data_IF_532275522553
#
_entry.id   IF_532275522553
#
_cell.length_a   1.000
_cell.length_b   1.000
_cell.length_c   1.000
_cell.angle_alpha   90.00
_cell.angle_beta   90.00
_cell.angle_gamma   90.00
#
_symmetry.space_group_name_H-M   'P 1'
#
loop_
_entity.id
_entity.type
_entity.pdbx_description
1 polymer ?
#
# COMPACT_ATOMS: atom_id res chain seq x y z
N UNK A 1 3.11 -2.19 9.47
CA UNK A 1 1.86 -3.11 9.72
C UNK A 1 1.20 -4.49 10.21
N UNK A 2 2.25 -5.05 10.64
CA UNK A 2 1.94 -6.72 11.28
C UNK A 2 1.49 -6.02 12.90
N UNK A 3 2.01 -5.09 13.27
CA UNK A 3 1.88 -4.33 14.89
C UNK A 3 0.47 -3.64 14.74
N UNK A 4 0.24 -2.90 13.91
CA UNK A 4 -1.62 -2.70 13.70
C UNK A 4 -2.34 -3.89 13.56
N UNK A 5 -1.72 -4.97 13.14
CA UNK A 5 -2.88 -6.10 13.15
C UNK A 5 -2.88 -6.96 14.20
N UNK A 6 -1.56 -6.62 15.15
CA UNK A 6 -1.55 -7.33 16.54
C UNK A 6 -2.72 -6.76 17.25
N UNK A 7 -3.07 -5.38 17.07
CA UNK A 7 -4.27 -4.40 17.79
C UNK A 7 -5.67 -5.16 17.48
N UNK A 8 -5.57 -5.13 15.90
CA UNK A 8 -6.55 -4.77 15.23
C UNK A 8 -7.04 -5.65 14.42
N UNK A 9 -7.90 -6.13 13.71
CA UNK A 9 -8.32 -6.82 12.58
C UNK A 9 -9.16 -6.37 11.65
N UNK A 10 -9.57 -6.94 10.19
CA UNK A 10 -10.62 -6.42 9.06
C UNK A 10 -11.73 -6.82 9.18
N UNK A 11 -12.88 -6.40 8.92
CA UNK A 11 -14.36 -6.96 8.87
C UNK A 11 -14.53 -6.73 7.21
N UNK A 12 -14.80 -7.96 6.57
CA UNK A 12 -14.87 -7.60 5.31
C UNK A 12 -16.42 -8.52 4.82
N UNK A 13 -17.18 -7.15 4.13
CA UNK A 13 -18.58 -7.48 4.00
C UNK A 13 -18.64 -7.57 2.72
N UNK A 14 -19.26 -8.94 1.94
CA UNK A 14 -19.28 -9.14 0.56
C UNK A 14 -20.61 -9.42 0.35
N UNK A 15 -21.13 -9.98 -1.05
CA UNK A 15 -22.03 -10.92 -1.34
C UNK A 15 -21.85 -11.99 -2.48
N UNK A 16 -22.16 -13.16 -2.68
CA UNK A 16 -21.68 -13.86 -3.23
C UNK A 16 -21.68 -13.73 -4.73
N UNK A 17 -22.75 -13.17 -4.94
CA UNK A 17 -22.97 -12.41 -6.96
C UNK A 17 -21.71 -11.77 -7.62
N UNK A 18 -21.11 -10.90 -6.14
CA UNK A 18 -20.49 -9.56 -6.68
C UNK A 18 -19.20 -9.93 -6.87
N UNK A 19 -18.89 -9.84 -8.44
CA UNK A 19 -17.44 -9.86 -9.16
C UNK A 19 -16.30 -9.30 -8.42
N UNK A 20 -16.65 -7.70 -7.98
CA UNK A 20 -15.60 -6.86 -7.15
C UNK A 20 -15.16 -7.98 -5.77
N UNK A 21 -16.13 -8.59 -5.07
CA UNK A 21 -15.82 -8.98 -3.96
C UNK A 21 -14.89 -10.18 -4.23
N UNK A 22 -15.00 -11.05 -5.26
CA UNK A 22 -14.22 -12.27 -5.54
C UNK A 22 -12.80 -11.47 -6.04
N UNK A 23 -12.45 -10.40 -6.37
CA UNK A 23 -11.54 -9.54 -6.62
C UNK A 23 -10.73 -9.74 -5.11
N UNK A 24 -11.27 -8.90 -4.72
CA UNK A 24 -10.89 -7.92 -3.01
C UNK A 24 -10.61 -9.43 -2.39
N UNK A 25 -11.38 -10.19 -2.48
CA UNK A 25 -10.68 -11.31 -1.45
C UNK A 25 -9.65 -12.31 -2.36
N UNK A 26 -9.17 -11.96 -2.71
CA UNK A 26 -8.04 -11.96 -3.49
C UNK A 26 -6.66 -11.52 -2.97
N UNK A 27 -6.86 -10.32 -2.47
CA UNK A 27 -5.98 -9.34 -2.25
C UNK A 27 -6.15 -9.63 -0.37
N UNK A 28 -7.21 -9.97 -0.08
CA UNK A 28 -7.53 -10.20 1.35
C UNK A 28 -6.73 -11.37 2.39
N UNK A 29 -6.65 -12.28 1.46
CA UNK A 29 -5.79 -13.62 1.40
C UNK A 29 -4.73 -13.42 1.68
N UNK A 30 -4.02 -12.89 0.59
CA UNK A 30 -2.43 -12.08 0.26
C UNK A 30 -2.25 -11.68 1.85
N UNK A 31 -2.67 -10.86 1.77
CA UNK A 31 -3.15 -9.81 3.36
C UNK A 31 -2.93 -10.63 4.38
N UNK A 32 -3.82 -11.71 4.63
CA UNK A 32 -3.83 -12.73 5.81
C UNK A 32 -2.83 -13.50 5.77
N UNK A 33 -1.82 -14.14 4.66
CA UNK A 33 -0.77 -14.91 4.62
C UNK A 33 0.15 -14.39 5.11
N UNK A 34 0.48 -13.02 4.36
CA UNK A 34 1.39 -11.89 4.43
C UNK A 34 1.83 -11.23 6.22
N UNK A 35 0.41 -10.53 6.63
CA UNK A 35 0.52 -10.19 7.69
C UNK A 35 0.16 -10.58 8.83
N UNK A 36 -0.24 -11.94 8.35
CA UNK A 36 -1.28 -12.57 9.66
C UNK A 36 -2.00 -11.76 10.15
N UNK A 37 -3.37 -11.11 9.08
CA UNK A 37 -3.90 -10.54 10.08
C UNK A 37 -5.22 -11.43 9.99
N UNK A 38 -6.09 -10.78 11.11
CA UNK A 38 -7.39 -11.91 11.54
C UNK A 38 -8.67 -11.22 10.74
N UNK A 39 -9.06 -11.91 9.20
CA UNK A 39 -10.07 -11.47 8.62
C UNK A 39 -11.15 -11.84 9.33
N UNK A 40 -12.62 -11.35 9.33
CA UNK A 40 -14.05 -11.46 9.29
C UNK A 40 -14.85 -11.58 8.29
N UNK A 41 -15.11 -12.24 7.48
CA UNK A 41 -15.98 -12.40 6.34
C UNK A 41 -17.15 -12.49 6.94
N UNK A 42 -18.04 -11.25 6.32
CA UNK A 42 -19.64 -10.87 6.37
C UNK A 42 -20.15 -11.53 5.34
N UNK A 43 -20.82 -12.33 4.82
CA UNK A 43 -21.79 -12.38 3.99
C UNK A 43 -23.07 -11.72 4.14
N UNK A 44 -23.79 -10.93 3.03
CA UNK A 44 -24.67 -9.48 3.44
C UNK A 44 -25.94 -10.73 2.86
N UNK A 45 -25.78 -11.72 2.02
CA UNK A 45 -26.69 -12.57 0.94
C UNK A 45 -26.76 -13.98 1.43
N UNK A 46 -26.01 -14.07 2.71
CA UNK A 46 -25.54 -15.70 3.77
C UNK A 46 -24.92 -16.47 2.48
N UNK A 47 -23.95 -16.22 1.43
CA UNK A 47 -24.12 -17.33 0.93
C UNK A 47 -22.30 -17.06 0.68
N UNK A 48 -21.14 -18.22 0.06
CA UNK A 48 -19.85 -17.51 -0.14
C UNK A 48 -19.89 -17.12 -0.98
N UNK A 49 -18.62 -16.71 -1.40
CA UNK A 49 -17.75 -16.54 -2.48
C UNK A 49 -17.79 -17.63 -3.59
N UNK A 50 -18.13 -17.65 -4.96
CA UNK A 50 -18.06 -18.75 -5.52
C UNK A 50 -16.53 -19.44 -6.26
N UNK A 51 -15.36 -18.32 -5.87
CA UNK A 51 -14.12 -18.34 -5.60
C UNK A 51 -13.30 -19.18 -4.79
N UNK A 52 -14.18 -20.09 -4.10
CA UNK A 52 -13.65 -20.67 -2.56
C UNK A 52 -12.76 -19.75 -1.42
N UNK A 53 -12.40 -18.89 -1.68
CA UNK A 53 -12.26 -18.07 -0.34
C UNK A 53 -12.92 -17.56 0.41
N UNK A 54 -12.74 -17.49 1.71
CA UNK A 54 -13.81 -17.09 2.96
C UNK A 54 -14.98 -17.87 3.07
N UNK A 55 -14.72 -18.89 2.97
CA UNK A 55 -15.49 -20.46 3.23
C UNK A 55 -16.81 -20.01 4.24
N UNK A 56 -15.57 -20.07 5.39
CA UNK A 56 -16.37 -19.90 6.82
C UNK A 56 -16.72 -18.37 6.62
N UNK A 57 -17.83 -17.62 7.09
CA UNK A 57 -18.34 -16.42 6.89
C UNK A 57 -19.47 -16.16 7.71
N UNK A 58 -20.01 -14.89 8.27
CA UNK A 58 -20.66 -14.57 9.14
C UNK A 58 -22.36 -14.38 8.17
N UNK A 59 -22.90 -14.16 8.86
CA UNK A 59 -23.87 -13.33 8.26
C UNK A 59 -24.64 -12.74 9.67
N UNK A 60 -24.31 -11.37 8.85
CA UNK A 60 -24.78 -9.69 10.11
C UNK A 60 -26.39 -9.84 11.28
N UNK A 61 -25.90 -9.30 11.95
CA UNK A 61 -27.01 -9.09 12.82
C UNK A 61 -27.81 -7.82 12.74
N UNK A 62 -28.77 -7.40 13.39
CA UNK A 62 -29.48 -6.55 13.09
C UNK A 62 -28.66 -5.18 13.65
N UNK A 63 -27.52 -5.55 14.88
CA UNK A 63 -26.77 -4.34 15.53
C UNK A 63 -25.87 -4.30 14.17
N UNK A 64 -25.06 -5.40 13.73
CA UNK A 64 -24.60 -5.20 12.85
C UNK A 64 -24.75 -4.07 11.85
N UNK A 65 -26.05 -4.65 10.79
CA UNK A 65 -26.16 -4.02 9.87
C UNK A 65 -26.56 -2.08 10.50
N UNK A 66 -27.41 -1.99 11.75
CA UNK A 66 -27.52 -0.49 11.60
C UNK A 66 -26.12 0.45 12.08
N UNK A 67 -25.00 -0.34 12.97
CA UNK A 67 -23.83 0.13 13.10
C UNK A 67 -22.79 0.50 11.76
N UNK A 68 -22.66 -0.74 11.19
CA UNK A 68 -21.59 -0.27 10.04
C UNK A 68 -22.45 0.41 8.74
N UNK A 69 -23.96 0.26 8.43
CA UNK A 69 -24.39 1.24 7.68
C UNK A 69 -24.01 0.73 5.91
N UNK A 70 -23.46 -0.17 5.53
CA UNK A 70 -23.09 -0.73 4.59
C UNK A 70 -24.29 -0.10 3.05
N UNK A 71 -23.71 0.33 2.33
CA UNK A 71 -24.54 0.85 1.63
C UNK A 71 -24.21 0.04 0.10
N UNK A 72 -22.83 -0.18 -0.47
CA UNK A 72 -21.91 -1.37 -1.39
C UNK A 72 -21.15 -2.31 -0.86
N UNK A 73 -20.83 -3.24 -2.01
CA UNK A 73 -19.71 -4.05 -1.29
C UNK A 73 -18.56 -4.45 -2.45
N UNK A 74 -17.63 -4.86 -2.37
CA UNK A 74 -17.13 -4.98 -0.96
C UNK A 74 -17.04 -3.77 -0.49
N UNK A 75 -17.37 -4.28 1.25
CA UNK A 75 -17.16 -3.25 2.00
C UNK A 75 -15.86 -3.20 2.93
N UNK A 76 -14.82 -2.53 3.54
CA UNK A 76 -13.83 -3.21 4.95
C UNK A 76 -13.47 -2.16 5.72
N UNK A 77 -13.81 -2.63 6.86
CA UNK A 77 -14.29 -2.24 7.94
C UNK A 77 -11.96 -2.40 8.70
N UNK A 78 -11.35 -1.50 9.17
CA UNK A 78 -10.37 -1.95 10.25
C UNK A 78 -10.74 -1.58 11.50
N UNK A 79 -11.13 -2.87 12.38
CA UNK A 79 -11.67 -2.78 13.89
C UNK A 79 -10.64 -3.35 14.90
N UNK A 80 -10.44 -2.26 16.00
CA UNK A 80 -9.95 -2.93 17.32
C UNK A 80 -10.27 -4.09 17.66
N UNK A 81 -9.06 -4.91 17.75
CA UNK A 81 -9.61 -6.08 18.79
C UNK A 81 -9.98 -6.51 20.08
N UNK A 82 -10.04 -4.83 20.81
CA UNK A 82 -10.78 -4.25 21.96
C UNK A 82 -12.35 -4.62 22.00
N UNK A 83 -12.39 -3.99 20.61
CA UNK A 83 -13.99 -3.66 20.09
C UNK A 83 -14.72 -2.14 20.31
N UNK A 84 -13.15 -1.48 20.63
CA UNK A 84 -13.89 -0.30 21.19
C UNK A 84 -14.54 0.67 20.07
N UNK A 85 -13.15 0.69 18.60
CA UNK A 85 -13.34 1.56 17.73
C UNK A 85 -13.43 0.45 16.34
N UNK A 86 -13.88 1.37 14.96
CA UNK A 86 -14.05 0.89 13.75
C UNK A 86 -13.78 1.70 12.61
N UNK A 87 -13.42 1.31 12.11
CA UNK A 87 -13.00 2.71 10.92
C UNK A 87 -13.05 1.78 9.02
N UNK A 88 -13.95 2.42 8.60
CA UNK A 88 -14.03 2.09 7.22
C UNK A 88 -12.96 2.72 6.49
N UNK A 89 -12.74 1.26 5.61
CA UNK A 89 -11.14 1.84 4.84
C UNK A 89 -11.26 1.71 3.31
N UNK A 90 -12.52 1.11 3.40
CA UNK A 90 -12.59 1.09 1.47
C UNK A 90 -14.69 0.97 1.40
N UNK A 91 -15.23 1.38 0.48
CA UNK A 91 -16.84 0.63 -0.16
C UNK A 91 -16.42 0.74 -1.33
N UNK A 92 -16.19 -0.17 -1.83
CA UNK A 92 -16.16 -0.54 -3.57
C UNK A 92 -14.81 -1.45 -3.26
N UNK A 93 -14.31 -1.99 -4.57
CA UNK A 93 -12.92 -2.52 -5.08
C UNK A 93 -11.82 -1.28 -4.25
N UNK A 94 -10.42 -1.53 -4.37
CA UNK A 94 -9.81 -0.82 -3.92
C UNK A 94 -8.00 -1.67 -4.30
N UNK A 95 -7.04 -1.55 -4.53
CA UNK A 95 -6.15 -1.77 -4.36
C UNK A 95 -5.13 -2.25 -3.84
N UNK A 96 -4.23 -3.06 -3.34
CA UNK A 96 -3.27 -3.34 -2.25
C UNK A 96 -2.66 -2.74 -1.55
N UNK A 97 -2.10 -1.62 -2.87
CA UNK A 97 -1.60 -0.48 -1.73
C UNK A 97 -2.10 0.59 -1.29
N UNK A 98 -3.27 1.24 -2.04
CA UNK A 98 -4.61 2.22 -1.55
C UNK A 98 -4.62 1.34 0.06
N UNK A 99 -5.29 0.16 0.02
CA UNK A 99 -5.89 -0.93 1.15
C UNK A 99 -4.82 -0.56 2.19
N UNK A 100 -3.46 -0.94 1.97
CA UNK A 100 -2.31 -0.50 2.74
C UNK A 100 -2.27 0.71 2.98
N UNK A 101 -1.94 1.77 2.59
CA UNK A 101 -2.13 2.79 3.32
C UNK A 101 -3.18 3.84 3.99
N UNK A 102 -4.05 3.25 3.31
CA UNK A 102 -5.58 3.47 4.07
C UNK A 102 -5.71 3.02 5.60
N UNK A 103 -5.08 1.87 5.79
CA UNK A 103 -5.39 0.91 6.78
C UNK A 103 -4.38 1.78 7.68
N UNK A 104 -3.02 2.32 7.04
CA UNK A 104 -2.16 3.09 8.17
C UNK A 104 -2.72 4.15 8.56
N UNK A 105 -3.12 4.99 7.63
CA UNK A 105 -3.93 5.97 8.50
C UNK A 105 -4.86 6.34 8.70
N UNK A 106 -5.91 4.97 9.05
CA UNK A 106 -6.70 5.28 9.76
C UNK A 106 -6.40 4.62 10.87
N UNK A 107 -5.46 3.36 11.41
CA UNK A 107 -4.51 2.67 12.39
C UNK A 107 -3.84 3.99 13.26
N UNK A 108 -3.90 4.96 12.78
CA UNK A 108 -3.44 6.41 13.05
C UNK A 108 -4.58 7.40 13.93
N UNK A 109 -5.75 7.54 13.02
CA UNK A 109 -6.97 7.72 13.74
C UNK A 109 -7.24 7.51 14.90
N UNK A 110 -7.07 5.64 14.86
CA UNK A 110 -7.59 4.56 16.24
C UNK A 110 -6.48 5.30 17.18
N UNK A 111 -5.51 5.69 17.46
CA UNK A 111 -4.38 5.56 18.22
C UNK A 111 -3.52 4.51 18.12
N UNK A 112 -3.64 3.37 17.24
CA UNK A 112 -3.56 1.66 17.08
C UNK A 112 -1.42 1.66 17.19
N UNK A 113 -1.30 2.93 16.71
CA UNK A 113 0.33 2.95 16.30
C UNK A 113 0.95 4.47 16.58
N UNK A 114 1.65 4.55 17.37
CA UNK A 114 2.27 5.65 17.78
C UNK A 114 2.78 6.44 16.87
N UNK A 115 3.17 7.49 16.84
CA UNK A 115 3.53 8.73 15.73
C UNK A 115 5.14 8.00 15.42
N UNK A 116 6.13 7.98 15.83
CA UNK A 116 7.08 7.40 15.47
C UNK A 116 7.18 6.19 14.39
N UNK A 117 6.37 4.92 14.95
CA UNK A 117 6.14 4.33 13.92
C UNK A 117 4.89 4.48 12.45
N UNK A 118 4.01 5.31 12.83
CA UNK A 118 3.87 6.48 11.97
C UNK A 118 4.28 6.85 10.45
N UNK A 119 5.41 7.96 11.57
CA UNK A 119 6.52 8.53 10.42
C UNK A 119 7.72 7.15 9.90
N UNK A 120 8.01 6.17 10.27
CA UNK A 120 8.54 5.23 9.73
C UNK A 120 8.23 4.76 8.43
N UNK A 121 6.76 4.62 8.53
CA UNK A 121 6.20 4.16 7.69
C UNK A 121 5.78 5.14 6.22
N UNK A 122 5.99 6.58 6.75
CA UNK A 122 6.20 7.67 5.53
C UNK A 122 7.75 7.69 5.25
N UNK A 123 8.26 7.41 6.22
CA UNK A 123 9.91 7.38 5.81
C UNK A 123 10.76 6.42 4.94
N UNK A 124 10.07 5.29 4.79
CA UNK A 124 10.17 4.29 3.89
C UNK A 124 9.51 4.28 2.27
N UNK A 125 8.30 5.11 2.70
CA UNK A 125 8.26 5.55 1.16
C UNK A 125 9.07 6.52 0.83
N UNK A 126 9.55 7.81 1.53
CA UNK A 126 10.10 8.74 1.48
C UNK A 126 11.72 8.33 0.92
N UNK A 127 11.81 6.68 1.45
CA UNK A 127 13.36 7.11 0.78
C UNK A 127 13.41 6.20 -0.56
N UNK A 128 12.53 6.07 -1.27
CA UNK A 128 12.19 5.24 -2.64
C UNK A 128 11.32 6.73 -3.63
N UNK A 129 11.27 7.25 -3.12
CA UNK A 129 11.07 8.82 -3.52
C UNK A 129 12.37 9.66 -4.28
N UNK A 130 13.39 9.88 -4.89
CA UNK A 130 14.05 10.88 -4.76
C UNK A 130 13.72 12.02 -4.87
N UNK A 131 14.17 12.50 -4.00
CA UNK A 131 13.77 13.66 -3.35
C UNK A 131 12.63 14.29 -2.56
N UNK A 132 12.06 13.87 -1.94
CA UNK A 132 11.20 14.50 -0.87
C UNK A 132 11.40 14.84 0.71
N UNK A 133 12.47 14.93 1.02
CA UNK A 133 13.46 15.52 2.16
C UNK A 133 13.23 17.06 2.10
N UNK A 134 12.91 17.25 0.74
CA UNK A 134 12.74 18.84 0.78
C UNK A 134 12.58 19.64 -0.92
N UNK A 135 11.55 20.09 -1.18
CA UNK A 135 11.43 20.86 -2.45
C UNK A 135 12.64 21.71 -2.10
N UNK A 136 13.17 21.32 -3.44
CA UNK A 136 14.37 21.99 -4.04
C UNK A 136 13.98 23.23 -4.62
N UNK A 137 14.48 24.26 -3.12
CA UNK A 137 14.19 26.11 -3.60
C UNK A 137 15.16 26.41 -4.28
N UNK A 138 15.03 27.14 -5.33
CA UNK A 138 16.67 27.59 -5.84
C UNK A 138 16.20 29.23 -5.98
N UNK A 139 17.18 30.12 -5.42
CA UNK A 139 16.81 31.64 -5.96
C UNK A 139 16.68 31.85 -7.30
N UNK A 140 15.34 32.28 -8.11
CA UNK A 140 15.14 32.28 -9.48
C UNK A 140 16.47 33.29 -10.17
N UNK A 141 16.94 34.55 -9.26
CA UNK A 141 18.55 35.50 -9.78
C UNK A 141 19.27 34.29 -10.36
N UNK A 142 19.52 33.83 -9.53
CA UNK A 142 20.80 32.22 -9.77
C UNK A 142 20.75 31.43 -10.94
N UNK A 143 19.83 31.01 -10.67
CA UNK A 143 18.85 29.82 -11.76
C UNK A 143 18.94 30.39 -13.19
N UNK A 144 18.80 31.74 -13.54
CA UNK A 144 18.63 32.52 -14.79
C UNK A 144 20.01 32.76 -14.96
N UNK A 145 21.13 32.98 -14.25
CA UNK A 145 22.74 33.10 -14.49
C UNK A 145 23.16 32.01 -14.44
N UNK A 146 22.99 30.63 -14.03
CA UNK A 146 24.06 29.74 -14.25
C UNK A 146 23.59 28.36 -14.91
N UNK A 147 23.53 28.04 -16.28
CA UNK A 147 22.44 26.98 -16.75
C UNK A 147 22.74 25.71 -15.85
N UNK A 148 23.73 25.57 -15.13
CA UNK A 148 24.25 24.24 -14.46
C UNK A 148 23.84 24.06 -13.16
N UNK A 149 23.43 25.43 -12.67
CA UNK A 149 22.81 25.26 -11.29
C UNK A 149 22.13 24.15 -10.54
N UNK A 150 20.99 23.52 -11.31
CA UNK A 150 20.60 22.94 -11.05
C UNK A 150 21.10 21.11 -11.16
N UNK A 151 21.95 21.08 -11.96
CA UNK A 151 22.76 19.80 -12.00
C UNK A 151 23.60 19.72 -10.88
N UNK A 152 24.16 20.95 -10.89
CA UNK A 152 25.40 20.65 -9.30
C UNK A 152 24.58 20.85 -8.04
N UNK A 153 23.43 21.17 -7.71
CA UNK A 153 22.65 21.07 -6.91
C UNK A 153 22.29 19.33 -6.69
N UNK A 154 21.64 18.84 -8.09
CA UNK A 154 21.30 17.70 -7.78
C UNK A 154 22.76 16.49 -7.44
N UNK A 155 23.41 16.98 -8.35
CA UNK A 155 25.13 15.87 -8.11
C UNK A 155 25.34 15.87 -6.56
N UNK A 156 25.55 17.26 -6.06
CA UNK A 156 25.77 17.40 -4.63
C UNK A 156 24.41 16.67 -3.45
N UNK A 157 23.54 16.92 -3.40
CA UNK A 157 22.60 15.69 -3.27
C UNK A 157 22.65 14.53 -3.14
N UNK A 158 22.96 14.12 -4.36
CA UNK A 158 23.37 12.41 -4.80
C UNK A 158 24.67 12.08 -4.16
N UNK A 159 25.65 13.04 -3.80
CA UNK A 159 26.69 12.66 -2.82
C UNK A 159 26.14 12.19 -1.74
N UNK A 160 25.08 12.82 -0.86
CA UNK A 160 24.74 12.31 0.63
C UNK A 160 24.17 11.20 0.61
N UNK A 161 23.87 10.56 -0.21
CA UNK A 161 22.61 9.61 -0.47
C UNK A 161 24.15 8.47 -0.78
N UNK A 162 24.48 7.61 0.27
CA UNK A 162 24.50 6.26 0.03
C UNK A 162 24.14 5.22 -0.89
N UNK A 163 23.48 5.22 -2.10
CA UNK A 163 22.62 4.09 -2.54
C UNK A 163 23.46 3.14 -2.21
N UNK A 164 22.52 1.81 -1.41
CA UNK A 164 22.97 -0.01 -1.40
C UNK A 164 23.05 0.18 -2.78
N UNK A 165 24.34 0.23 -3.68
CA UNK A 165 24.14 -0.01 -5.39
C UNK A 165 23.42 -0.78 -5.40
N UNK A 166 22.58 -0.85 -6.15
CA UNK A 166 21.94 -1.69 -7.25
C UNK A 166 23.01 -2.38 -8.09
N UNK A 167 23.23 -3.65 -7.96
CA UNK A 167 24.70 -4.23 -9.07
C UNK A 167 24.79 -3.92 -10.29
N UNK A 168 26.03 -2.93 -10.73
CA UNK A 168 26.45 -1.83 -11.66
C UNK A 168 25.96 -2.51 -12.85
N UNK A 169 24.98 -2.30 -13.61
CA UNK A 169 24.79 -2.46 -15.63
C UNK A 169 26.03 -2.43 -15.75
N UNK A 170 26.98 -3.22 -16.17
CA UNK A 170 27.66 -3.29 -17.15
C UNK A 170 27.06 -2.55 -18.48
N UNK A 171 26.89 -1.11 -18.79
CA UNK A 171 27.24 -0.76 -20.18
C UNK A 171 28.22 -1.24 -20.92
N UNK A 172 28.33 -2.72 -21.31
CA UNK A 172 29.23 -3.01 -22.72
C UNK A 172 29.48 -1.49 -24.28
N UNK A 173 30.29 -0.80 -24.11
CA UNK A 173 30.26 0.13 -24.74
C UNK A 173 30.37 -0.40 -26.15
N UNK A 174 29.69 -0.38 -27.09
CA UNK A 174 29.14 -0.68 -28.45
C UNK A 174 29.20 0.58 -28.87
N UNK A 175 31.21 0.86 -28.88
CA UNK A 175 31.76 1.99 -30.13
C UNK A 175 33.01 1.41 -31.24
N UNK A 176 32.63 0.85 -31.80
CA UNK A 176 33.82 0.35 -32.57
C UNK A 176 33.99 -1.05 -33.68
N UNK A 177 33.67 -0.28 -34.94
CA UNK A 177 33.55 -1.75 -35.81
C UNK A 177 34.93 -2.28 -35.83
N UNK A 178 34.44 -3.79 -36.51
CA UNK A 178 34.73 -4.15 -37.57
C UNK A 178 34.96 -6.17 -37.32
N UNK A 179 34.74 -6.54 -38.25
CA UNK A 179 34.95 -8.06 -39.51
C UNK A 179 34.68 -9.48 -38.01
N UNK A 180 33.86 -10.29 -39.17
CA UNK A 180 33.91 -11.48 -38.71
C UNK A 180 33.00 -12.47 -39.64
N UNK A 181 33.11 -12.87 -40.43
CA UNK A 181 32.41 -13.94 -41.42
C UNK A 181 31.61 -14.96 -40.38
N UNK A 182 30.47 -15.58 -40.83
CA UNK A 182 29.45 -16.89 -40.40
C UNK A 182 29.91 -17.81 -41.25
N UNK A 183 30.32 -19.45 -41.13
CA UNK A 183 30.27 -19.82 -42.37
C UNK A 183 30.05 -20.91 -41.33
N UNK A 184 29.40 -22.14 -42.08
CA UNK A 184 28.80 -23.44 -41.82
C UNK A 184 27.64 -23.14 -40.27
#
# INVERSE_FOLDING_TARGET
MKDIFTKSGLFFFFQSTCQFCHEESQILQFMQNYYSVDILPISMDGRPLHNGLFQDFNIPNAQIIDQFKIREVPTIFLVSKDGTSAQRISEGMISADELKNTIILAAKGMNLIDDASFQSTLDIKRQYTIGDDGVITVNKSEMESDPFLLQKIMDQKLEGYDMPTADPVNYLNAGGSFGGTYAQ
#
